data_IF_068174631941
#
_entry.id   IF_068174631941
#
_cell.length_a   1.000
_cell.length_b   1.000
_cell.length_c   1.000
_cell.angle_alpha   90.00
_cell.angle_beta   90.00
_cell.angle_gamma   90.00
#
_symmetry.space_group_name_H-M   'P 1'
#
loop_
_entity.id
_entity.type
_entity.pdbx_description
1 polymer ?
#
# COMPACT_ATOMS: atom_id res chain seq x y z
N UNK A 1 -6.94 7.43 3.91
CA UNK A 1 -7.15 8.02 3.15
C UNK A 1 -8.51 9.46 3.49
N UNK A 2 -9.72 8.83 3.83
CA UNK A 2 -10.32 10.16 4.39
C UNK A 2 -9.58 11.23 5.47
N UNK A 3 -8.80 10.68 6.11
CA UNK A 3 -7.71 11.70 7.17
C UNK A 3 -7.23 12.74 5.95
N UNK A 4 -7.03 12.14 4.80
CA UNK A 4 -6.03 13.26 3.98
C UNK A 4 -6.85 14.44 3.73
N UNK A 5 -8.59 14.05 3.88
CA UNK A 5 -9.36 15.20 3.71
C UNK A 5 -9.59 15.95 4.81
N UNK A 6 -9.64 15.10 5.51
CA UNK A 6 -9.89 15.74 6.97
C UNK A 6 -8.42 16.72 7.22
N UNK A 7 -9.17 17.59 7.45
CA UNK A 7 -7.74 19.21 7.39
C UNK A 7 -7.19 19.20 9.48
N UNK A 8 -8.13 17.83 9.95
CA UNK A 8 -7.48 17.94 11.41
C UNK A 8 -6.02 17.58 11.30
N UNK A 9 -5.92 16.75 10.10
CA UNK A 9 -4.46 16.02 10.28
C UNK A 9 -3.56 16.32 9.05
N UNK A 10 -2.29 16.96 9.63
CA UNK A 10 -1.52 17.07 8.24
C UNK A 10 -0.67 16.06 7.67
N UNK A 11 -1.59 14.96 7.01
CA UNK A 11 -0.57 13.93 6.23
C UNK A 11 -0.46 14.53 4.30
N UNK A 12 0.24 13.86 3.90
CA UNK A 12 0.95 14.44 2.49
C UNK A 12 1.52 12.98 2.54
N UNK A 13 0.95 12.76 1.12
CA UNK A 13 1.79 11.51 0.47
C UNK A 13 2.42 11.73 -0.63
N UNK A 14 3.72 11.15 -0.96
CA UNK A 14 4.24 10.79 -2.25
C UNK A 14 3.86 9.75 -2.84
N UNK A 15 3.40 9.30 -3.87
CA UNK A 15 3.28 7.93 -4.81
C UNK A 15 3.64 7.70 -5.77
N UNK A 16 4.66 6.47 -5.63
CA UNK A 16 5.44 5.84 -6.87
C UNK A 16 4.59 4.74 -7.07
N UNK A 17 3.92 4.85 -8.15
CA UNK A 17 2.35 4.09 -8.66
C UNK A 17 2.76 3.58 -10.15
N UNK A 18 3.99 2.46 -10.20
CA UNK A 18 4.92 1.79 -11.39
C UNK A 18 3.82 1.25 -12.05
N UNK A 19 2.61 0.24 -11.38
CA UNK A 19 1.66 -0.43 -12.06
C UNK A 19 0.41 -0.11 -12.94
N UNK A 20 0.29 1.12 -12.20
CA UNK A 20 -1.12 1.62 -12.20
C UNK A 20 -0.99 3.82 -12.81
N UNK A 21 -1.59 3.34 -13.63
CA UNK A 21 -1.55 5.15 -13.83
C UNK A 21 -2.06 6.19 -12.47
N UNK A 22 -1.55 7.17 -12.03
CA UNK A 22 -2.01 8.27 -11.67
C UNK A 22 -3.86 8.44 -11.83
N UNK A 23 -4.75 8.19 -13.04
CA UNK A 23 -5.74 8.20 -13.27
C UNK A 23 -6.83 7.20 -12.47
N UNK A 24 -6.02 5.70 -12.79
CA UNK A 24 -6.43 4.72 -12.15
C UNK A 24 -6.87 4.44 -10.51
N UNK A 25 -5.58 4.93 -10.29
CA UNK A 25 -5.25 5.24 -8.83
C UNK A 25 -6.38 7.01 -7.82
N UNK A 26 -6.69 7.62 -8.82
CA UNK A 26 -7.60 8.62 -8.59
C UNK A 26 -9.41 7.99 -8.54
N UNK A 27 -9.39 6.86 -10.00
CA UNK A 27 -10.66 6.87 -9.62
C UNK A 27 -10.86 5.57 -8.99
N UNK A 28 -10.04 4.92 -8.05
CA UNK A 28 -10.03 3.73 -6.98
C UNK A 28 -10.41 4.67 -5.60
N UNK A 29 -9.60 5.51 -5.44
CA UNK A 29 -10.65 6.38 -4.20
C UNK A 29 -11.19 6.91 -4.30
N UNK A 30 -11.77 7.65 -5.82
CA UNK A 30 -12.77 8.39 -5.58
C UNK A 30 -14.05 7.65 -5.16
N UNK A 31 -13.94 5.86 -6.13
CA UNK A 31 -15.03 5.04 -5.40
C UNK A 31 -15.26 4.75 -4.11
N UNK A 32 -14.20 4.63 -3.37
CA UNK A 32 -13.74 4.48 -2.53
C UNK A 32 -14.83 5.54 -1.68
N UNK A 33 -14.64 6.61 -1.62
CA UNK A 33 -15.23 7.56 -0.91
C UNK A 33 -16.23 7.80 -1.19
N UNK A 34 -16.89 7.78 -2.69
CA UNK A 34 -18.47 7.73 -2.61
C UNK A 34 -19.20 6.43 -2.24
N UNK A 35 -18.54 5.44 -2.12
CA UNK A 35 -18.91 4.29 -1.14
C UNK A 35 -19.21 4.62 0.60
N UNK A 36 -18.13 5.09 0.66
CA UNK A 36 -18.33 5.73 1.95
C UNK A 36 -18.93 6.63 2.77
N UNK A 37 -19.04 7.42 2.01
CA UNK A 37 -19.80 8.44 1.60
C UNK A 37 -21.57 8.84 1.59
N UNK A 38 -21.62 7.82 0.62
CA UNK A 38 -23.03 8.00 0.06
C UNK A 38 -23.99 6.35 -0.48
N UNK A 39 -22.64 5.82 0.38
CA UNK A 39 -23.39 3.97 0.39
C UNK A 39 -23.23 3.68 -1.06
N UNK A 40 -23.27 3.71 -2.21
CA UNK A 40 -23.19 4.06 -3.63
C UNK A 40 -22.27 3.05 -3.99
N UNK A 41 -22.62 1.98 -4.60
CA UNK A 41 -21.54 1.16 -4.79
C UNK A 41 -21.06 1.31 -7.15
N UNK A 42 -20.17 2.58 -6.70
CA UNK A 42 -19.41 3.03 -8.61
C UNK A 42 -17.93 2.52 -8.04
N UNK A 43 -17.78 1.04 -9.27
CA UNK A 43 -16.38 0.82 -9.67
C UNK A 43 -15.74 1.70 -9.91
N UNK A 44 -14.25 1.75 -10.18
CA UNK A 44 -13.37 2.47 -10.59
C UNK A 44 -13.63 2.60 -12.68
N UNK A 45 -13.56 1.13 -12.51
CA UNK A 45 -14.05 0.99 -14.21
C UNK A 45 -15.38 1.19 -14.46
N UNK A 46 -16.13 1.32 -13.48
CA UNK A 46 -17.70 2.32 -14.05
C UNK A 46 -16.81 4.14 -14.25
N UNK A 47 -16.60 4.38 -12.98
CA UNK A 47 -15.98 6.11 -13.48
C UNK A 47 -15.21 6.45 -14.62
N UNK A 48 -14.45 5.64 -14.63
CA UNK A 48 -13.37 5.43 -15.99
C UNK A 48 -14.65 5.54 -17.13
N UNK A 49 -15.25 4.66 -17.57
CA UNK A 49 -16.68 4.26 -18.49
C UNK A 49 -15.60 2.74 -19.10
N UNK A 50 -14.86 2.17 -18.42
CA UNK A 50 -14.45 1.51 -19.21
C UNK A 50 -15.14 -0.27 -19.62
N UNK A 51 -16.60 0.16 -18.71
CA UNK A 51 -17.67 -0.68 -19.03
C UNK A 51 -18.72 -0.72 -19.06
N UNK A 52 -18.87 0.09 -18.78
CA UNK A 52 -20.34 0.60 -18.88
C UNK A 52 -20.41 2.36 -18.92
N UNK A 53 -21.53 3.05 -19.54
CA UNK A 53 -21.39 4.79 -19.22
C UNK A 53 -21.96 5.25 -18.31
N UNK A 54 -21.59 5.94 -17.58
CA UNK A 54 -22.23 6.55 -15.96
C UNK A 54 -23.44 7.21 -16.70
N UNK A 55 -24.24 6.86 -16.14
CA UNK A 55 -25.53 7.76 -15.57
C UNK A 55 -25.45 9.14 -15.20
N UNK A 56 -26.77 10.27 -15.17
CA UNK A 56 -26.71 11.44 -14.88
C UNK A 56 -26.66 11.72 -13.28
N UNK A 57 -27.18 9.90 -12.12
CA UNK A 57 -26.69 10.16 -11.08
C UNK A 57 -25.70 9.65 -10.90
N UNK A 58 -24.80 9.31 -11.42
CA UNK A 58 -23.48 8.61 -11.27
C UNK A 58 -22.26 10.13 -11.55
N UNK A 59 -22.78 10.80 -12.33
CA UNK A 59 -21.98 12.13 -12.63
C UNK A 59 -22.20 13.25 -11.29
N UNK A 60 -23.98 13.09 -11.12
CA UNK A 60 -23.76 14.16 -9.83
C UNK A 60 -23.04 13.65 -8.46
N UNK A 61 -22.91 12.38 -8.68
CA UNK A 61 -21.73 11.71 -7.19
C UNK A 61 -20.71 12.21 -7.67
N UNK A 62 -20.16 12.09 -8.69
CA UNK A 62 -18.68 12.78 -8.82
C UNK A 62 -18.38 14.02 -9.10
N UNK A 63 -19.74 14.72 -9.39
CA UNK A 63 -19.56 16.05 -9.17
C UNK A 63 -19.32 16.74 -7.70
N UNK A 64 -20.22 16.04 -6.74
CA UNK A 64 -20.24 16.23 -5.04
C UNK A 64 -19.15 16.10 -4.57
N UNK A 65 -18.24 14.85 -5.41
CA UNK A 65 -17.09 14.27 -4.76
C UNK A 65 -15.92 15.35 -5.34
N UNK A 66 -15.91 16.08 -5.87
CA UNK A 66 -14.85 17.30 -6.66
C UNK A 66 -14.04 17.54 -5.64
N UNK A 67 -14.81 18.26 -4.65
CA UNK A 67 -13.89 19.17 -3.45
C UNK A 67 -13.41 18.57 -2.98
N UNK A 68 -13.67 16.66 -2.54
CA UNK A 68 -12.86 16.20 -1.94
C UNK A 68 -11.54 15.57 -2.54
N UNK A 69 -11.65 15.40 -3.74
CA UNK A 69 -10.88 14.86 -4.69
C UNK A 69 -9.42 15.90 -5.12
N UNK A 70 -9.47 17.28 -4.96
CA UNK A 70 -9.20 18.63 -5.11
C UNK A 70 -8.47 18.30 -3.16
N UNK A 71 -9.11 18.16 -2.61
CA UNK A 71 -8.38 18.87 -1.17
C UNK A 71 -6.97 16.94 -0.97
N UNK A 72 -7.92 16.12 -1.39
CA UNK A 72 -7.05 14.97 -1.55
C UNK A 72 -5.49 15.55 -2.59
N UNK A 73 -5.80 15.89 -3.93
CA UNK A 73 -4.65 15.77 -4.71
C UNK A 73 -3.60 16.86 -4.38
N UNK A 74 -4.30 18.01 -3.47
CA UNK A 74 -3.10 19.36 -2.76
C UNK A 74 -2.35 18.54 -1.61
N UNK A 75 -2.51 16.70 -1.59
CA UNK A 75 -1.51 16.45 -0.24
C UNK A 75 -1.11 14.98 -1.01
N UNK A 76 -1.23 14.71 -1.85
CA UNK A 76 -0.71 13.86 -2.76
C UNK A 76 -0.27 14.18 -4.08
N UNK A 77 0.97 13.75 -3.96
CA UNK A 77 1.70 13.65 -5.68
C UNK A 77 1.96 12.47 -6.09
N UNK A 78 1.74 11.73 -7.27
CA UNK A 78 1.62 10.67 -7.98
C UNK A 78 3.22 10.96 -8.88
N UNK A 79 3.52 9.65 -8.83
CA UNK A 79 4.45 9.73 -9.87
C UNK A 79 4.14 7.88 -10.34
N UNK A 80 3.70 8.07 -11.98
CA UNK A 80 3.17 6.31 -12.37
C UNK A 80 4.04 6.30 -13.34
N UNK A 81 5.36 7.24 -13.52
CA UNK A 81 6.15 5.96 -14.90
C UNK A 81 7.49 5.64 -13.62
N UNK A 82 8.23 4.83 -14.37
CA UNK A 82 9.25 3.92 -13.55
C UNK A 82 10.14 4.77 -13.74
N UNK A 83 10.73 5.00 -12.28
CA UNK A 83 12.43 5.95 -12.14
C UNK A 83 13.49 4.54 -11.80
N UNK A 84 14.77 4.78 -11.46
CA UNK A 84 15.84 4.31 -11.16
C UNK A 84 15.55 4.54 -9.54
N UNK A 85 16.60 4.01 -8.65
CA UNK A 85 16.50 4.23 -7.11
C UNK A 85 17.12 5.82 -7.14
N UNK A 86 17.88 5.89 -7.86
CA UNK A 86 18.69 7.65 -7.10
C UNK A 86 17.42 8.44 -8.07
N UNK A 87 16.90 8.04 -9.09
CA UNK A 87 15.81 8.77 -9.42
C UNK A 87 14.57 9.04 -8.28
N UNK A 88 14.22 7.91 -7.81
CA UNK A 88 13.18 8.18 -6.92
C UNK A 88 14.11 8.36 -5.65
N UNK A 89 15.14 8.72 -5.04
CA UNK A 89 15.65 9.77 -3.80
C UNK A 89 15.62 10.65 -4.11
N UNK A 90 16.27 11.39 -5.39
CA UNK A 90 15.86 12.55 -6.31
C UNK A 90 14.77 13.19 -6.07
N UNK A 91 13.52 12.37 -6.23
CA UNK A 91 12.00 12.99 -6.65
C UNK A 91 11.45 13.25 -4.93
N UNK A 92 12.37 11.90 -4.23
CA UNK A 92 11.84 11.84 -2.67
C UNK A 92 12.14 13.15 -1.87
N UNK A 93 13.68 13.50 -2.16
CA UNK A 93 14.80 14.41 -1.28
C UNK A 93 14.04 15.64 -1.82
N UNK A 94 13.32 16.21 -3.15
CA UNK A 94 12.95 17.71 -3.58
C UNK A 94 11.31 17.49 -3.08
N UNK A 95 10.75 16.63 -2.54
CA UNK A 95 9.19 16.68 -2.26
C UNK A 95 9.49 17.04 -0.48
N UNK A 96 10.86 16.53 0.01
CA UNK A 96 11.31 16.88 1.58
C UNK A 96 10.92 18.25 1.60
N UNK A 97 11.73 19.04 0.60
CA UNK A 97 11.94 20.43 0.52
C UNK A 97 10.68 21.21 0.69
N UNK A 98 9.33 20.82 0.12
CA UNK A 98 8.09 21.01 0.35
C UNK A 98 7.61 20.92 1.52
N UNK A 99 7.91 20.30 2.69
CA UNK A 99 7.78 19.94 3.74
C UNK A 99 8.91 20.37 5.50
N UNK A 100 9.87 20.74 4.62
CA UNK A 100 10.99 20.96 5.50
C UNK A 100 12.19 22.03 4.75
N UNK A 101 13.24 21.96 6.02
CA UNK A 101 14.32 23.09 5.12
C UNK A 101 15.50 21.89 6.00
N UNK A 102 16.38 21.82 5.07
CA UNK A 102 18.07 21.37 5.49
C UNK A 102 18.53 22.53 6.00
N UNK A 103 18.71 22.17 7.14
CA UNK A 103 20.02 23.36 8.12
C UNK A 103 21.16 22.58 7.89
N UNK A 104 22.51 23.56 7.62
CA UNK A 104 24.10 23.03 7.40
C UNK A 104 24.14 23.12 9.10
N UNK A 105 24.58 22.21 9.40
CA UNK A 105 25.40 22.04 10.85
C UNK A 105 26.76 22.15 10.54
N UNK A 106 27.47 21.60 9.93
CA UNK A 106 28.79 21.52 9.30
C UNK A 106 28.82 21.21 8.10
N UNK A 107 30.31 22.04 7.52
CA UNK A 107 30.51 22.04 6.18
C UNK A 107 31.95 22.14 6.30
N UNK A 108 33.08 20.97 5.41
CA UNK A 108 34.22 20.57 5.26
C UNK A 108 34.50 20.84 3.80
N UNK A 109 35.35 20.45 2.90
CA UNK A 109 35.81 20.23 1.96
C UNK A 109 35.39 19.14 1.55
N UNK A 110 35.18 18.04 2.16
CA UNK A 110 34.66 16.54 2.16
C UNK A 110 33.94 16.09 2.36
N UNK A 111 33.30 16.66 3.11
CA UNK A 111 31.57 16.38 3.59
C UNK A 111 30.77 17.72 4.10
N UNK A 112 29.23 17.50 3.70
CA UNK A 112 28.35 18.22 4.61
C UNK A 112 27.53 17.52 5.39
N UNK A 113 27.58 17.98 6.92
CA UNK A 113 26.16 17.44 7.54
C UNK A 113 24.90 18.11 7.69
N UNK A 114 23.68 17.91 7.76
CA UNK A 114 22.70 18.80 7.33
C UNK A 114 21.98 17.89 8.19
N UNK A 115 20.94 18.57 9.19
CA UNK A 115 19.79 18.52 9.86
C UNK A 115 18.48 18.72 9.13
N UNK A 116 17.27 17.99 8.61
CA UNK A 116 16.03 18.36 8.32
C UNK A 116 15.58 18.71 9.36
N UNK A 117 14.57 19.74 8.98
CA UNK A 117 14.02 20.49 10.17
C UNK A 117 12.40 20.50 9.34
N UNK A 118 11.39 19.98 9.67
CA UNK A 118 10.06 20.25 9.04
C UNK A 118 9.65 21.55 9.01
N UNK A 119 8.63 22.09 8.58
CA UNK A 119 7.72 22.67 8.44
C UNK A 119 6.41 22.90 9.67
N UNK A 120 6.26 21.83 9.95
CA UNK A 120 5.34 21.60 10.91
C UNK A 120 5.59 20.14 11.93
N UNK A 121 5.76 20.34 12.74
CA UNK A 121 6.36 19.31 13.60
C UNK A 121 5.41 17.70 13.96
N UNK A 122 4.09 17.88 13.50
CA UNK A 122 3.04 17.15 13.53
C UNK A 122 2.37 17.09 12.09
N UNK A 123 3.73 17.00 11.23
CA UNK A 123 3.26 16.60 9.84
C UNK A 123 3.03 15.12 9.84
N UNK A 124 2.50 14.11 8.38
CA UNK A 124 2.86 12.85 8.64
C UNK A 124 3.15 13.04 7.35
N UNK A 125 4.69 12.58 7.07
CA UNK A 125 4.98 12.60 5.12
C UNK A 125 4.98 10.83 4.76
N UNK A 126 3.99 10.74 4.00
CA UNK A 126 3.80 9.20 3.83
C UNK A 126 4.68 8.94 2.06
N UNK A 127 5.80 7.84 2.12
CA UNK A 127 6.00 7.21 0.96
C UNK A 127 5.56 6.24 0.30
N UNK A 128 4.61 5.98 -0.63
CA UNK A 128 4.49 4.49 -1.15
C UNK A 128 5.70 4.20 -2.43
N UNK A 129 5.56 3.02 -2.20
CA UNK A 129 6.46 2.38 -3.87
C UNK A 129 5.76 1.06 -4.21
N UNK A 130 4.41 1.18 -5.00
CA UNK A 130 3.86 0.39 -5.51
C UNK A 130 3.91 0.05 -7.14
N UNK A 131 4.61 -1.07 -7.57
CA UNK A 131 5.64 -2.03 -6.28
C UNK A 131 7.04 -1.81 -6.85
N UNK A 132 8.24 -2.10 -6.01
CA UNK A 132 9.36 -1.95 -5.65
C UNK A 132 9.80 -2.61 -7.39
N UNK A 133 9.24 -3.93 -7.24
CA UNK A 133 10.25 -4.68 -8.64
C UNK A 133 9.97 -3.93 -9.75
N UNK A 134 9.37 -3.21 -9.84
CA UNK A 134 8.40 -2.23 -11.40
C UNK A 134 9.96 -1.04 -11.64
N UNK A 135 10.96 -0.98 -10.25
CA UNK A 135 12.00 0.02 -10.71
C UNK A 135 12.72 -0.27 -12.00
N UNK A 136 13.29 0.58 -12.84
CA UNK A 136 14.39 1.15 -13.75
C UNK A 136 15.57 0.74 -13.04
N UNK A 137 15.90 -0.09 -14.01
CA UNK A 137 17.53 -1.06 -13.74
C UNK A 137 18.59 0.06 -14.62
N UNK A 138 19.27 0.36 -13.60
CA UNK A 138 20.30 1.58 -13.87
C UNK A 138 21.27 0.83 -14.54
N UNK A 139 22.53 1.47 -15.31
CA UNK A 139 23.27 0.88 -16.88
C UNK A 139 24.20 0.12 -15.28
N UNK A 140 24.64 -1.15 -15.72
CA UNK A 140 25.52 -2.21 -15.08
C UNK A 140 24.77 -2.49 -13.59
N UNK A 141 24.06 -2.45 -13.18
CA UNK A 141 23.47 -3.34 -12.75
C UNK A 141 22.20 -4.32 -12.96
N UNK A 142 21.97 -4.86 -11.87
CA UNK A 142 20.80 -5.88 -11.62
C UNK A 142 19.53 -5.11 -10.98
N UNK A 143 18.15 -5.95 -11.41
CA UNK A 143 17.16 -5.67 -10.67
C UNK A 143 17.05 -5.63 -9.13
N UNK A 144 18.01 -6.57 -8.91
CA UNK A 144 18.00 -6.59 -7.46
C UNK A 144 18.89 -5.62 -6.52
N UNK A 145 19.88 -5.14 -7.48
CA UNK A 145 20.87 -3.93 -7.21
C UNK A 145 20.00 -3.04 -6.80
N UNK A 146 18.99 -3.00 -7.55
CA UNK A 146 18.43 -1.72 -7.65
C UNK A 146 17.29 -1.36 -6.69
N UNK A 147 17.00 -2.74 -6.48
CA UNK A 147 15.94 -2.78 -5.37
C UNK A 147 16.62 -2.40 -4.25
N UNK A 148 17.69 -2.86 -3.64
CA UNK A 148 18.68 -2.64 -2.47
C UNK A 148 19.18 -1.54 -2.22
N UNK A 149 19.74 -0.91 -3.30
CA UNK A 149 20.06 0.63 -3.29
C UNK A 149 19.19 1.13 -3.26
N UNK A 150 17.52 1.09 -3.86
CA UNK A 150 16.27 1.88 -3.30
C UNK A 150 15.84 1.92 -1.78
N UNK A 151 15.62 0.32 -1.27
CA UNK A 151 15.72 0.49 0.02
C UNK A 151 16.79 1.31 1.18
N UNK A 152 18.24 1.12 0.49
CA UNK A 152 18.86 1.44 1.44
C UNK A 152 18.74 3.33 1.10
N UNK A 153 18.38 3.79 0.27
CA UNK A 153 17.56 5.88 -0.04
C UNK A 153 16.60 6.03 1.07
N UNK A 154 15.91 4.86 1.09
CA UNK A 154 13.93 5.09 1.69
C UNK A 154 14.32 5.07 2.93
N UNK A 155 15.71 3.96 3.51
CA UNK A 155 16.10 4.01 5.48
C UNK A 155 16.48 5.16 5.27
N UNK A 156 17.43 5.93 4.41
CA UNK A 156 18.02 6.88 4.75
C UNK A 156 17.31 8.47 4.68
N UNK A 157 15.81 8.43 4.23
CA UNK A 157 15.15 9.46 4.12
C UNK A 157 14.30 9.35 4.98
N UNK A 158 13.95 8.04 5.72
CA UNK A 158 12.73 7.80 6.75
C UNK A 158 13.52 8.40 8.09
N UNK A 159 14.88 8.03 8.02
CA UNK A 159 15.70 8.36 9.35
C UNK A 159 15.60 9.57 9.34
N UNK A 160 16.49 10.57 8.48
CA UNK A 160 16.91 11.92 8.27
C UNK A 160 15.84 12.68 8.32
N UNK A 161 14.24 12.59 7.39
CA UNK A 161 13.05 13.09 7.26
C UNK A 161 11.96 13.02 8.58
N UNK A 162 11.82 11.93 9.06
CA UNK A 162 10.83 11.43 9.83
C UNK A 162 9.67 10.58 8.65
N UNK A 163 10.02 10.17 7.83
CA UNK A 163 9.45 9.64 6.37
C UNK A 163 8.84 8.13 7.11
N UNK A 164 7.13 8.03 6.81
CA UNK A 164 6.87 6.68 7.24
C UNK A 164 6.89 6.22 5.55
N UNK A 165 7.26 5.18 5.26
CA UNK A 165 7.55 4.44 4.05
C UNK A 165 6.96 2.72 4.23
N UNK A 166 6.64 2.72 2.89
CA UNK A 166 5.30 1.62 2.58
C UNK A 166 5.93 1.39 1.16
N UNK A 167 6.40 -0.08 1.34
CA UNK A 167 7.06 -0.76 -0.32
C UNK A 167 6.00 -2.01 -0.20
N UNK A 168 5.15 -1.71 -1.21
CA UNK A 168 4.09 -3.27 -1.76
C UNK A 168 5.66 -4.15 -2.81
N UNK A 169 5.15 -5.37 -2.42
CA UNK A 169 6.71 -6.32 -2.90
C UNK A 169 6.11 -7.42 -3.52
N UNK A 170 6.05 -8.24 -4.39
CA UNK A 170 4.99 -9.82 -4.50
C UNK A 170 6.16 -10.06 -3.78
N UNK A 171 4.80 -11.64 -3.36
CA UNK A 171 5.39 -13.39 -2.96
C UNK A 171 6.13 -13.58 -4.04
N UNK A 172 7.33 -14.83 -4.04
CA UNK A 172 7.61 -15.16 -4.79
C UNK A 172 6.58 -16.33 -5.35
N UNK A 173 6.65 -16.92 -6.24
CA UNK A 173 6.20 -18.17 -6.88
C UNK A 173 6.33 -19.84 -5.99
N UNK A 174 7.57 -19.73 -5.56
CA UNK A 174 7.53 -20.49 -4.69
C UNK A 174 6.40 -21.33 -3.10
N UNK A 175 5.90 -19.93 -3.07
CA UNK A 175 5.31 -20.29 -1.98
C UNK A 175 4.10 -20.80 -1.82
N UNK A 176 3.54 -21.14 -3.21
CA UNK A 176 2.56 -22.47 -4.17
C UNK A 176 3.15 -23.63 -4.13
N UNK A 177 4.36 -24.31 -3.53
CA UNK A 177 5.28 -25.24 -3.73
C UNK A 177 3.60 -26.57 -3.18
N UNK A 178 3.74 -27.49 -3.08
CA UNK A 178 3.27 -28.95 -2.54
C UNK A 178 3.50 -29.43 -1.51
N UNK A 179 5.17 -28.84 -0.96
CA UNK A 179 5.37 -29.21 0.33
C UNK A 179 4.40 -28.31 1.26
N UNK A 180 4.09 -27.30 1.00
CA UNK A 180 4.01 -25.99 1.85
C UNK A 180 2.30 -26.54 2.14
N UNK A 181 1.64 -27.00 1.20
CA UNK A 181 0.50 -27.25 1.11
C UNK A 181 -0.40 -28.43 1.68
N UNK A 182 0.17 -29.34 2.56
CA UNK A 182 0.14 -30.36 2.88
C UNK A 182 0.07 -30.55 4.34
N UNK A 183 0.87 -29.36 5.31
CA UNK A 183 0.87 -29.36 6.54
C UNK A 183 0.19 -28.13 7.09
N UNK A 184 -0.95 -28.57 7.76
CA UNK A 184 -2.03 -28.12 8.83
C UNK A 184 -2.78 -26.96 8.56
N UNK A 185 -2.81 -26.70 6.96
CA UNK A 185 -4.04 -25.88 6.22
C UNK A 185 -4.20 -24.30 6.50
N UNK A 186 -3.09 -23.32 7.57
CA UNK A 186 -3.88 -22.47 7.52
C UNK A 186 -2.41 -21.38 6.35
N UNK A 187 -2.84 -19.99 6.96
CA UNK A 187 -2.41 -18.56 5.67
C UNK A 187 -0.74 -18.79 6.31
N UNK A 188 -0.72 -18.84 7.62
CA UNK A 188 0.53 -18.38 8.05
C UNK A 188 1.73 -19.71 7.95
N UNK A 189 1.01 -20.55 7.74
CA UNK A 189 1.93 -21.71 7.33
C UNK A 189 2.38 -21.71 6.29
N UNK A 190 1.74 -21.21 5.10
CA UNK A 190 2.02 -20.89 3.92
C UNK A 190 3.17 -19.64 3.53
N UNK A 191 2.84 -18.77 4.00
CA UNK A 191 3.53 -17.18 3.93
C UNK A 191 4.46 -17.20 5.11
N UNK A 192 6.13 -16.65 4.43
CA UNK A 192 6.93 -16.58 4.82
C UNK A 192 8.09 -15.66 4.98
N UNK A 193 9.18 -14.68 5.80
CA UNK A 193 9.52 -14.10 5.16
C UNK A 193 10.20 -13.98 4.06
N UNK A 194 10.93 -15.50 4.01
CA UNK A 194 11.67 -16.29 2.99
C UNK A 194 10.97 -15.94 1.40
N UNK A 195 9.69 -15.90 1.33
CA UNK A 195 8.85 -15.83 0.23
C UNK A 195 8.59 -14.56 -0.36
N UNK A 196 9.48 -13.24 0.32
CA UNK A 196 9.68 -11.90 0.03
C UNK A 196 10.59 -12.09 -1.43
N UNK A 197 10.11 -12.17 -2.96
CA UNK A 197 10.77 -12.23 -4.21
C UNK A 197 11.86 -11.14 -4.08
N UNK A 198 12.84 -11.98 -4.71
CA UNK A 198 14.23 -10.85 -5.01
C UNK A 198 15.30 -10.18 -4.14
N UNK A 199 14.73 -9.58 -3.22
CA UNK A 199 15.44 -9.21 -1.90
C UNK A 199 14.94 -8.84 -0.44
N UNK A 200 16.41 -9.69 -0.34
CA UNK A 200 16.05 -9.83 1.26
C UNK A 200 16.19 -8.31 2.43
N UNK A 201 17.02 -7.58 1.65
CA UNK A 201 17.03 -6.12 1.83
C UNK A 201 15.79 -5.48 2.21
N UNK A 202 14.40 -5.63 1.67
CA UNK A 202 13.62 -4.72 2.19
C UNK A 202 12.65 -5.93 3.06
N UNK A 203 13.09 -6.68 2.99
CA UNK A 203 12.37 -7.49 4.80
C UNK A 203 13.25 -7.36 5.65
N UNK A 204 14.63 -6.88 5.59
CA UNK A 204 15.36 -6.96 6.70
C UNK A 204 15.49 -5.18 6.95
N UNK A 205 15.24 -4.24 6.40
CA UNK A 205 14.78 -2.72 6.48
C UNK A 205 13.69 -2.22 6.93
N UNK A 206 12.57 -2.93 6.67
CA UNK A 206 11.13 -2.84 7.37
C UNK A 206 11.31 -3.56 8.81
N UNK A 207 10.24 -2.38 9.62
CA UNK A 207 10.10 -2.60 11.03
C UNK A 207 8.65 -3.25 11.09
N UNK A 208 7.83 -3.77 10.14
CA UNK A 208 6.79 -4.40 9.98
C UNK A 208 6.45 -4.81 8.50
N UNK A 209 6.16 -6.21 8.59
CA UNK A 209 5.64 -6.61 7.21
C UNK A 209 4.46 -7.42 7.61
N UNK A 210 3.76 -6.88 6.87
CA UNK A 210 2.27 -7.84 5.93
C UNK A 210 2.01 -8.00 5.34
N UNK A 211 1.78 -10.07 4.84
CA UNK A 211 1.09 -10.11 3.83
C UNK A 211 -0.11 -10.41 3.81
N UNK A 212 -0.33 -10.09 2.60
CA UNK A 212 -1.88 -10.12 1.95
C UNK A 212 -1.98 -11.75 1.16
N UNK A 213 -2.76 -12.54 1.50
CA UNK A 213 -3.00 -13.92 1.27
C UNK A 213 -4.44 -13.57 0.56
N UNK A 214 -4.93 -14.33 -0.36
CA UNK A 214 -6.28 -14.52 -0.84
C UNK A 214 -6.30 -16.17 -0.84
N UNK A 215 -7.13 -16.41 -0.23
CA UNK A 215 -7.50 -18.32 0.24
C UNK A 215 -8.30 -18.49 -0.89
N UNK A 216 -8.80 -17.84 -1.53
CA UNK A 216 -10.54 -18.65 -2.44
C UNK A 216 -9.45 -19.00 -3.74
N UNK A 217 -8.35 -17.84 -4.24
CA UNK A 217 -7.60 -17.99 -5.49
C UNK A 217 -6.66 -19.08 -5.36
N UNK A 218 -6.70 -19.47 -4.19
CA UNK A 218 -5.89 -21.13 -3.84
C UNK A 218 -6.66 -21.99 -3.78
N UNK A 219 -7.82 -22.19 -4.08
CA UNK A 219 -8.97 -23.30 -3.67
C UNK A 219 -9.20 -23.36 -2.27
N UNK A 220 -8.94 -23.20 -1.40
CA UNK A 220 -8.86 -23.05 0.05
C UNK A 220 -10.56 -23.03 0.13
N UNK A 221 -11.20 -24.25 1.32
CA UNK A 221 -12.65 -23.65 1.58
C UNK A 221 -12.13 -23.77 3.06
N UNK A 222 -11.58 -23.44 4.10
CA UNK A 222 -11.08 -23.08 5.30
C UNK A 222 -9.82 -22.33 5.42
N UNK A 223 -9.73 -21.49 5.69
CA UNK A 223 -8.43 -20.94 6.45
C UNK A 223 -8.29 -20.29 7.54
N UNK A 224 -8.03 -20.36 8.32
CA UNK A 224 -7.24 -19.56 9.81
C UNK A 224 -8.53 -19.89 10.45
N UNK A 225 -9.57 -21.17 10.36
CA UNK A 225 -10.47 -20.88 10.95
C UNK A 225 -12.11 -20.21 10.32
N UNK A 226 -12.14 -19.19 9.55
CA UNK A 226 -12.93 -18.59 8.06
C UNK A 226 -13.56 -20.14 7.61
N UNK A 227 -14.80 -19.22 6.81
CA UNK A 227 -15.09 -20.73 6.21
C UNK A 227 -15.50 -20.00 4.45
N UNK A 228 -14.11 -19.99 3.67
CA UNK A 228 -13.98 -19.15 2.51
C UNK A 228 -15.04 -19.41 1.26
N UNK A 229 -15.66 -21.15 1.73
CA UNK A 229 -16.52 -21.06 0.46
C UNK A 229 -17.65 -20.04 0.34
N UNK A 230 -18.01 -19.53 1.59
CA UNK A 230 -18.90 -18.84 2.42
C UNK A 230 -18.52 -17.24 1.66
N UNK A 231 -17.43 -16.72 2.12
CA UNK A 231 -16.47 -15.48 1.87
C UNK A 231 -16.21 -15.53 0.22
N UNK A 232 -16.02 -16.69 -0.34
CA UNK A 232 -15.54 -16.40 -1.94
C UNK A 232 -14.44 -15.66 -2.73
N UNK A 233 -14.05 -14.69 -3.50
CA UNK A 233 -13.44 -14.36 -3.59
C UNK A 233 -13.18 -12.90 -2.98
N UNK A 234 -14.01 -12.86 -2.28
CA UNK A 234 -13.97 -11.30 -1.10
C UNK A 234 -12.88 -11.51 0.06
N UNK A 235 -12.85 -13.18 0.55
CA UNK A 235 -11.59 -13.37 1.55
C UNK A 235 -9.89 -12.96 1.22
N UNK A 236 -9.60 -11.96 1.98
CA UNK A 236 -8.47 -11.79 2.17
C UNK A 236 -7.57 -12.22 4.11
N UNK A 237 -6.74 -12.92 4.06
CA UNK A 237 -5.87 -12.78 5.38
C UNK A 237 -5.19 -12.34 5.17
N UNK A 238 -5.04 -10.94 6.28
CA UNK A 238 -3.54 -10.08 6.37
C UNK A 238 -2.96 -11.21 7.74
N UNK A 239 -1.37 -11.37 6.98
CA UNK A 239 -0.77 -11.77 8.13
C UNK A 239 0.29 -11.27 7.77
N UNK A 240 0.62 -10.36 9.86
CA UNK A 240 2.02 -9.93 10.35
C UNK A 240 2.85 -10.99 10.73
N UNK A 241 4.07 -11.13 9.68
CA UNK A 241 5.09 -11.47 9.58
C UNK A 241 6.12 -11.16 10.39
N UNK A 242 6.54 -9.78 10.17
CA UNK A 242 7.45 -9.38 11.11
C UNK A 242 6.55 -7.95 11.85
N UNK A 243 7.32 -8.21 13.24
CA UNK A 243 6.98 -6.60 13.97
C UNK A 243 8.11 -6.19 15.08
N UNK A 244 8.81 -5.29 14.60
CA UNK A 244 9.98 -4.97 15.13
C UNK A 244 9.12 -4.49 17.11
N UNK A 245 8.24 -4.00 16.49
CA UNK A 245 7.32 -3.14 17.96
C UNK A 245 6.61 -4.51 18.80
N UNK A 246 6.68 -5.20 18.44
CA UNK A 246 5.46 -6.10 19.06
C UNK A 246 5.19 -7.40 19.01
N UNK A 247 4.59 -8.03 19.00
CA UNK A 247 3.65 -9.64 18.62
C UNK A 247 3.57 -9.42 17.09
N UNK A 248 4.61 -11.08 16.13
CA UNK A 248 4.82 -11.25 15.39
C UNK A 248 3.72 -12.16 14.98
N UNK A 249 3.53 -12.72 13.81
CA UNK A 249 2.75 -14.12 13.84
C UNK A 249 1.36 -14.35 13.91
N UNK A 250 0.64 -13.13 13.75
CA UNK A 250 -1.09 -12.80 13.68
C UNK A 250 -1.32 -12.77 12.48
N UNK A 251 -2.58 -13.25 12.22
CA UNK A 251 -3.24 -13.08 11.22
C UNK A 251 -4.78 -12.37 11.51
N UNK A 252 -4.77 -11.46 11.10
CA UNK A 252 -6.33 -11.11 10.43
C UNK A 252 -7.47 -11.14 9.22
N UNK A 253 -8.46 -11.72 9.24
CA UNK A 253 -9.60 -12.29 8.43
C UNK A 253 -10.08 -10.64 7.92
N UNK A 254 -10.26 -10.44 6.40
CA UNK A 254 -10.87 -9.35 6.25
C UNK A 254 -11.72 -9.90 4.95
N UNK A 255 -12.72 -8.97 4.55
CA UNK A 255 -13.18 -9.07 3.22
C UNK A 255 -13.05 -7.65 2.56
N UNK A 256 -12.54 -7.82 1.26
CA UNK A 256 -11.63 -6.81 -0.12
C UNK A 256 -12.92 -7.02 -1.03
N UNK A 257 -13.70 -5.67 -1.14
CA UNK A 257 -14.49 -5.65 -2.61
C UNK A 257 -14.25 -4.99 -3.76
N UNK A 258 -13.10 -5.59 -4.17
CA UNK A 258 -11.87 -5.19 -5.62
C UNK A 258 -12.33 -3.83 -6.07
N UNK A 259 -13.56 -4.00 -6.87
CA UNK A 259 -14.82 -2.97 -7.90
C UNK A 259 -14.74 -1.76 -7.06
N UNK A 260 -14.45 -1.28 -5.68
CA UNK A 260 -15.07 -0.20 -5.04
C UNK A 260 -13.18 -0.16 -4.07
N UNK A 261 -12.32 -1.19 -4.15
CA UNK A 261 -11.09 -0.31 -3.37
C UNK A 261 -11.85 -1.02 -1.39
N UNK A 262 -12.27 -1.25 -1.33
CA UNK A 262 -13.33 -1.11 0.25
C UNK A 262 -12.79 -2.65 0.83
N UNK A 263 -12.36 -2.22 2.15
CA UNK A 263 -11.50 -3.62 2.96
C UNK A 263 -13.19 -3.46 4.46
N UNK A 264 -13.02 -4.69 4.44
CA UNK A 264 -13.53 -4.39 5.93
C UNK A 264 -13.16 -5.68 7.03
N UNK A 265 -12.79 -5.31 8.35
CA UNK A 265 -12.26 -6.23 9.10
C UNK A 265 -13.11 -7.16 9.30
N UNK A 266 -12.61 -8.42 9.49
CA UNK A 266 -13.86 -9.24 10.42
C UNK A 266 -13.21 -9.74 11.92
N UNK A 267 -14.37 -9.82 12.55
CA UNK A 267 -14.22 -10.47 13.60
C UNK A 267 -13.65 -11.79 13.78
N UNK A 268 -13.27 -12.64 15.19
CA UNK A 268 -12.86 -13.66 14.91
C UNK A 268 -13.45 -14.93 14.52
N UNK A 269 -13.04 -16.21 14.38
CA UNK A 269 -14.30 -16.86 13.16
C UNK A 269 -14.49 -17.76 13.90
N UNK A 270 -14.80 -17.87 15.37
CA UNK A 270 -15.58 -18.46 16.11
C UNK A 270 -16.73 -17.09 16.66
N UNK A 271 -16.69 -16.16 16.18
CA UNK A 271 -17.49 -14.91 16.27
C UNK A 271 -18.55 -14.89 15.42
N UNK A 272 -17.98 -15.47 14.20
CA UNK A 272 -19.09 -15.18 13.02
C UNK A 272 -20.59 -15.94 13.06
N UNK A 273 -21.65 -15.66 13.24
CA UNK A 273 -22.50 -16.35 13.08
C UNK A 273 -22.94 -16.91 11.79
N UNK A 274 -22.91 -15.32 10.90
CA UNK A 274 -23.40 -14.94 9.68
C UNK A 274 -22.79 -15.15 8.92
N UNK A 275 -21.95 -15.38 7.92
CA UNK A 275 -21.11 -14.82 6.56
C UNK A 275 -22.21 -14.29 5.82
N UNK A 276 -23.02 -14.28 5.96
CA UNK A 276 -24.09 -13.34 4.49
C UNK A 276 -23.68 -12.31 4.66
N UNK A 277 -23.37 -11.31 5.55
CA UNK A 277 -22.94 -9.55 5.73
C UNK A 277 -21.85 -9.54 5.12
N UNK A 278 -21.04 -10.12 5.06
CA UNK A 278 -19.37 -9.99 4.03
C UNK A 278 -19.94 -10.39 2.54
N UNK A 279 -20.77 -10.77 2.07
CA UNK A 279 -21.04 -10.98 0.55
C UNK A 279 -20.82 -9.89 -0.08
N UNK A 280 -21.77 -8.52 0.37
CA UNK A 280 -21.88 -7.57 -0.40
C UNK A 280 -21.16 -6.35 0.74
N UNK A 281 -20.77 -5.21 0.10
CA UNK A 281 -19.98 -4.18 0.67
C UNK A 281 -21.29 -3.14 1.57
#
# INVERSE_FOLDING_TARGET
>A
MQHCADQSIDIHYLIFSFEMSAEVLLAKLLSLYIYETYGKVLSYGHILSLNEMLSDEDYQLIEQSKEWLQKFEARCEIIDKPVTAKGLYAVAKEWSKKHGTYKILESTEEYTKTEYVPNNKDQYLIVVVDHIKLLSVSSGHTSKQEIDEACDYLIHLRNKCSFTVNIVQQLNRNFKSMDRRTEGGGAYSLIQLDDLADSSGCANAAESVIAIYHPHREKRSRCEGYDIRQLQNNARILCLLKNRFGVSDKFFGTCFWGGINYWQEMPKPDQINDYSIYQHP
#
